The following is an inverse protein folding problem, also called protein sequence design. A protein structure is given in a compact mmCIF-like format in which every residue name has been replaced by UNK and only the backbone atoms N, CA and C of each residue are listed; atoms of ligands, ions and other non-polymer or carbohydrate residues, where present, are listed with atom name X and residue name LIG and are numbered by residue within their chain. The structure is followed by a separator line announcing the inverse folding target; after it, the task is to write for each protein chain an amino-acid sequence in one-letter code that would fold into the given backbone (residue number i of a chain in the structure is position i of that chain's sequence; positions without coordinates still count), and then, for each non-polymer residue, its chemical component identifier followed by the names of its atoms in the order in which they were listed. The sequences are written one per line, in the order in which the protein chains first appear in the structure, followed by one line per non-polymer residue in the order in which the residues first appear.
data_IF_349374057230
#
_entry.id   IF_349374057230
#
_cell.length_a   1.000
_cell.length_b   1.000
_cell.length_c   1.000
_cell.angle_alpha   90.00
_cell.angle_beta   90.00
_cell.angle_gamma   90.00
#
_symmetry.space_group_name_H-M   'P 1'
#
loop_
_entity.id
_entity.type
_entity.pdbx_description
1 polymer ?
#
# COMPACT_ATOMS: atom_id res chain seq x y z
N UNK A 1 -9.98 -39.90 -34.75
CA UNK A 1 -10.94 -38.47 -35.20
C UNK A 1 -11.94 -38.18 -34.29
N UNK A 2 -12.04 -36.37 -34.77
CA UNK A 2 -12.39 -35.90 -33.31
C UNK A 2 -13.50 -35.38 -34.06
N UNK A 3 -14.82 -35.45 -33.16
CA UNK A 3 -16.07 -35.08 -32.79
C UNK A 3 -15.88 -33.98 -31.41
N UNK A 4 -16.41 -32.62 -32.16
CA UNK A 4 -16.66 -31.82 -31.11
C UNK A 4 -18.44 -31.58 -30.95
N UNK A 5 -19.03 -31.56 -29.57
CA UNK A 5 -20.15 -31.36 -29.81
C UNK A 5 -20.10 -29.88 -28.70
N UNK A 6 -20.50 -29.12 -29.61
CA UNK A 6 -20.66 -27.58 -29.18
C UNK A 6 -22.41 -27.71 -28.79
N UNK A 7 -22.58 -27.62 -27.32
CA UNK A 7 -24.11 -27.58 -27.00
C UNK A 7 -24.03 -25.71 -26.75
N UNK A 8 -24.91 -24.68 -27.34
CA UNK A 8 -24.80 -23.66 -27.21
C UNK A 8 -25.94 -23.79 -25.79
N UNK A 9 -25.84 -23.30 -24.60
CA UNK A 9 -26.85 -23.14 -23.92
C UNK A 9 -26.73 -21.89 -24.16
N UNK A 10 -27.61 -20.69 -24.78
CA UNK A 10 -28.47 -19.85 -24.99
C UNK A 10 -29.37 -19.71 -23.54
N UNK A 11 -28.82 -19.06 -22.63
CA UNK A 11 -29.79 -18.33 -21.52
C UNK A 11 -29.97 -17.22 -21.40
N UNK A 12 -30.76 -16.27 -22.38
CA UNK A 12 -31.09 -15.19 -22.62
C UNK A 12 -32.03 -14.87 -21.40
N UNK A 13 -31.61 -14.90 -20.19
CA UNK A 13 -32.24 -14.15 -18.95
C UNK A 13 -32.34 -12.85 -18.59
N UNK A 14 -32.75 -12.07 -19.46
CA UNK A 14 -33.23 -10.62 -19.06
C UNK A 14 -33.80 -10.58 -17.93
N UNK A 15 -33.01 -9.59 -17.15
CA UNK A 15 -33.56 -9.09 -15.71
C UNK A 15 -32.93 -8.14 -15.50
N UNK A 16 -32.94 -6.94 -15.67
CA UNK A 16 -33.24 -5.63 -14.56
C UNK A 16 -32.42 -4.92 -14.31
N UNK A 17 -32.30 -3.48 -14.70
CA UNK A 17 -32.04 -2.79 -14.39
C UNK A 17 -32.67 -2.03 -12.96
N UNK A 18 -32.14 -2.52 -11.98
CA UNK A 18 -32.02 -2.26 -10.58
C UNK A 18 -31.07 -1.13 -10.24
N UNK A 19 -31.05 0.24 -10.33
CA UNK A 19 -30.11 1.34 -9.89
C UNK A 19 -30.07 0.94 -8.09
N UNK A 20 -29.80 0.03 -7.38
CA UNK A 20 -29.92 -0.21 -5.80
C UNK A 20 -28.87 -0.67 -5.93
N UNK A 21 -28.16 -1.97 -6.56
CA UNK A 21 -27.09 -2.53 -6.32
C UNK A 21 -26.20 -2.20 -6.15
N UNK A 22 -25.54 -0.50 -6.80
CA UNK A 22 -24.29 -0.30 -6.74
C UNK A 22 -24.15 0.39 -5.23
N UNK A 23 -24.62 0.91 -4.36
CA UNK A 23 -24.54 1.75 -3.35
C UNK A 23 -24.95 0.88 -1.91
N UNK A 24 -25.55 -0.16 -2.37
CA UNK A 24 -24.73 -1.35 -1.34
C UNK A 24 -23.44 -2.11 -1.44
N UNK A 25 -23.00 -2.22 -2.59
CA UNK A 25 -21.57 -3.14 -3.01
C UNK A 25 -20.64 -1.59 -2.40
N UNK A 26 -21.13 -0.71 -2.67
CA UNK A 26 -19.80 0.72 -2.39
C UNK A 26 -19.79 0.33 -1.10
N UNK A 27 -20.84 0.73 -0.49
CA UNK A 27 -20.63 1.02 1.16
C UNK A 27 -20.34 -0.18 1.80
N UNK A 28 -20.68 -1.86 1.14
CA UNK A 28 -19.77 -3.02 2.00
C UNK A 28 -18.22 -3.00 1.56
N UNK A 29 -17.65 -2.40 0.31
CA UNK A 29 -16.39 -2.24 0.18
C UNK A 29 -15.49 -1.42 1.21
N UNK A 30 -16.37 0.01 1.51
CA UNK A 30 -15.90 0.74 2.60
C UNK A 30 -16.24 0.38 3.56
N UNK A 31 -17.23 -0.41 4.23
CA UNK A 31 -16.99 -1.04 5.48
C UNK A 31 -16.04 -2.06 5.85
N UNK A 32 -16.00 -2.94 4.68
CA UNK A 32 -14.77 -4.24 4.59
C UNK A 32 -13.35 -3.41 4.84
N UNK A 33 -13.16 -2.42 4.47
CA UNK A 33 -11.95 -1.46 5.06
C UNK A 33 -11.64 -1.05 6.21
N UNK A 34 -12.70 -0.38 6.33
CA UNK A 34 -13.04 -0.33 7.92
C UNK A 34 -12.63 -1.19 8.89
N UNK A 35 -13.38 -2.14 8.53
CA UNK A 35 -13.17 -3.26 9.39
C UNK A 35 -11.94 -3.78 9.57
N UNK A 36 -10.76 -4.33 8.48
CA UNK A 36 -9.97 -4.84 8.12
C UNK A 36 -8.74 -3.66 8.95
N UNK A 37 -8.99 -2.76 8.38
CA UNK A 37 -7.93 -1.38 9.56
C UNK A 37 -8.11 -1.85 11.52
N UNK A 38 -9.49 -2.03 11.66
CA UNK A 38 -9.55 -1.94 13.08
C UNK A 38 -8.65 -3.59 13.39
N UNK A 39 -9.01 -4.78 12.61
CA UNK A 39 -8.43 -5.72 12.92
C UNK A 39 -7.03 -5.80 12.70
N UNK A 40 -6.49 -4.94 11.84
CA UNK A 40 -5.05 -4.98 11.47
C UNK A 40 -4.65 -4.36 13.13
N UNK A 41 -5.07 -3.32 13.78
CA UNK A 41 -4.72 -2.70 15.04
C UNK A 41 -4.89 -3.71 16.67
N UNK A 42 -6.03 -4.53 15.81
CA UNK A 42 -5.88 -4.94 17.73
C UNK A 42 -5.05 -6.58 17.58
N UNK A 43 -4.70 -6.62 16.26
CA UNK A 43 -3.93 -8.35 16.17
C UNK A 43 -2.96 -8.25 16.66
N UNK A 44 -1.95 -6.88 16.66
CA UNK A 44 -0.53 -6.57 16.74
C UNK A 44 -0.40 -6.43 17.76
N UNK A 45 1.24 -6.91 18.53
CA UNK A 45 2.02 -6.75 19.93
C UNK A 45 2.14 -5.22 19.93
N UNK A 46 1.84 -4.54 20.92
CA UNK A 46 2.07 -3.07 21.10
C UNK A 46 3.55 -2.56 20.79
N UNK A 47 4.43 -3.35 21.00
CA UNK A 47 6.26 -3.11 20.58
C UNK A 47 5.89 -2.83 19.34
N UNK A 48 5.46 -3.91 18.77
CA UNK A 48 4.95 -4.03 17.18
C UNK A 48 4.96 -2.87 16.64
N UNK A 49 3.16 -2.32 16.84
CA UNK A 49 3.21 -1.13 16.73
C UNK A 49 3.81 0.45 16.71
N UNK A 50 4.25 0.15 17.97
CA UNK A 50 5.94 1.32 18.38
C UNK A 50 6.48 1.80 17.10
N UNK A 51 7.16 0.30 17.31
CA UNK A 51 8.43 -0.02 16.02
C UNK A 51 8.19 0.22 15.00
N UNK A 52 6.85 -0.21 14.68
CA UNK A 52 6.26 -0.01 13.04
C UNK A 52 6.22 1.58 12.63
N UNK A 53 5.03 2.33 13.74
CA UNK A 53 5.06 3.99 13.52
C UNK A 53 6.11 4.79 13.41
N UNK A 54 7.53 4.11 14.29
CA UNK A 54 8.50 5.21 14.26
C UNK A 54 9.11 4.90 12.63
N UNK A 55 9.18 3.95 12.11
CA UNK A 55 9.25 3.41 10.65
C UNK A 55 8.36 3.91 9.52
N UNK A 56 7.12 4.12 10.08
CA UNK A 56 5.98 4.88 9.15
C UNK A 56 6.56 6.53 8.76
N UNK A 57 6.85 6.78 9.98
CA UNK A 57 7.26 8.38 10.09
C UNK A 57 8.35 8.99 9.62
N UNK A 58 9.62 7.92 9.41
CA UNK A 58 10.89 8.24 9.14
C UNK A 58 10.39 7.87 7.49
N UNK A 59 10.04 6.94 7.42
CA UNK A 59 9.72 7.38 5.70
C UNK A 59 8.35 8.46 5.21
N UNK A 60 7.53 8.52 5.95
CA UNK A 60 6.57 9.80 5.48
C UNK A 60 7.59 11.40 5.49
N UNK A 61 8.86 11.21 6.56
CA UNK A 61 9.26 12.34 6.95
C UNK A 61 10.48 12.37 5.22
N UNK A 62 10.95 11.50 5.14
CA UNK A 62 11.73 11.44 4.18
C UNK A 62 11.13 11.56 2.56
N UNK A 63 10.20 11.05 2.27
CA UNK A 63 9.34 11.13 1.14
C UNK A 63 8.82 12.62 1.02
N UNK A 64 8.42 13.15 2.05
CA UNK A 64 8.13 14.47 1.87
C UNK A 64 8.84 15.85 1.21
N UNK A 65 10.34 15.25 1.70
CA UNK A 65 11.30 15.92 1.63
C UNK A 65 11.86 15.51 -0.09
N UNK A 66 11.44 14.07 -0.68
CA UNK A 66 12.12 13.70 -1.78
C UNK A 66 10.77 14.20 -3.18
N UNK A 67 10.01 13.98 -2.41
CA UNK A 67 8.93 14.28 -3.97
C UNK A 67 8.26 15.15 -3.70
N UNK A 68 9.04 16.76 -4.12
CA UNK A 68 8.18 17.67 -3.96
C UNK A 68 7.55 18.42 -5.02
N UNK A 69 7.49 17.25 -6.05
CA UNK A 69 6.65 17.36 -7.81
C UNK A 69 5.58 16.81 -7.21
N UNK A 70 5.06 16.04 -6.40
CA UNK A 70 3.80 15.27 -6.26
C UNK A 70 3.04 16.01 -5.25
N UNK A 71 1.85 15.71 -5.64
CA UNK A 71 0.80 16.63 -4.89
C UNK A 71 0.79 15.81 -2.92
N UNK A 72 1.15 16.49 -2.02
CA UNK A 72 1.32 16.57 -0.29
C UNK A 72 0.82 15.14 0.19
N UNK A 73 -0.63 14.75 0.03
CA UNK A 73 -1.39 13.74 0.00
C UNK A 73 -1.04 12.74 -0.62
N UNK A 74 -0.17 12.36 -2.01
CA UNK A 74 0.55 11.17 -2.21
C UNK A 74 1.65 11.12 -2.26
N UNK A 75 2.80 11.62 -1.44
CA UNK A 75 3.91 11.75 -1.21
C UNK A 75 4.07 10.82 -0.49
N UNK A 76 3.35 10.64 0.83
CA UNK A 76 3.05 9.74 1.88
C UNK A 76 2.43 7.89 1.20
N UNK A 77 1.66 8.05 0.01
CA UNK A 77 1.47 6.72 -0.67
C UNK A 77 2.91 5.72 -0.87
N UNK A 78 2.92 4.45 0.03
CA UNK A 78 3.30 3.77 -0.52
C UNK A 78 3.32 2.86 -1.42
N UNK A 79 4.57 3.05 -2.52
CA UNK A 79 4.50 2.37 -3.61
C UNK A 79 6.07 1.63 -3.50
N UNK A 80 5.99 0.17 -4.57
CA UNK A 80 7.13 -0.61 -4.77
C UNK A 80 8.44 0.44 -4.98
N UNK A 81 8.49 1.27 -5.74
CA UNK A 81 9.23 2.09 -6.41
C UNK A 81 9.53 2.90 -4.71
N UNK A 82 8.68 3.94 -4.62
CA UNK A 82 9.19 4.47 -3.53
C UNK A 82 10.32 3.75 -2.43
N UNK A 83 9.63 2.66 -1.77
CA UNK A 83 10.17 1.71 -0.79
C UNK A 83 10.81 1.32 -1.27
N UNK A 84 11.58 1.19 -2.42
CA UNK A 84 12.91 0.50 -2.62
C UNK A 84 13.63 1.46 -2.74
N UNK A 85 13.34 2.86 -3.22
CA UNK A 85 14.71 3.90 -3.15
C UNK A 85 14.69 4.69 -1.83
N UNK A 86 13.49 4.30 -1.24
CA UNK A 86 13.91 4.66 0.46
C UNK A 86 15.08 3.92 1.44
N UNK A 87 14.67 2.79 0.62
CA UNK A 87 15.69 1.66 1.33
C UNK A 87 17.17 1.61 0.99
N UNK A 88 17.32 2.00 -0.32
CA UNK A 88 18.74 2.39 -1.22
C UNK A 88 19.55 3.61 -0.39
N UNK A 89 18.47 4.65 -0.24
CA UNK A 89 18.95 6.03 -0.32
C UNK A 89 19.25 6.11 1.51
N UNK A 90 18.49 5.58 2.43
CA UNK A 90 18.21 6.03 3.67
C UNK A 90 18.49 4.52 4.54
N UNK A 91 18.34 3.64 3.81
CA UNK A 91 19.07 2.43 4.91
C UNK A 91 19.91 1.80 4.95
N UNK A 92 20.47 1.54 3.64
CA UNK A 92 22.01 1.07 3.19
C UNK A 92 22.43 2.29 2.95
N UNK A 93 22.50 3.28 2.11
CA UNK A 93 23.54 4.84 2.11
C UNK A 93 23.72 5.25 3.59
N UNK A 94 23.04 4.99 4.82
CA UNK A 94 23.21 5.22 5.90
C UNK A 94 24.64 4.54 6.51
N UNK A 95 24.90 3.30 6.24
CA UNK A 95 26.20 2.54 6.23
C UNK A 95 27.39 2.79 5.58
N UNK A 96 27.44 3.50 4.56
CA UNK A 96 28.54 4.44 3.78
C UNK A 96 28.79 5.62 3.84
N UNK A 97 28.09 6.48 4.70
CA UNK A 97 28.05 7.81 5.06
C UNK A 97 28.72 8.33 6.61
N UNK A 98 28.32 6.98 7.40
CA UNK A 98 28.86 6.76 8.31
C UNK A 98 30.50 6.35 8.34
N UNK A 99 30.16 5.81 7.59
CA UNK A 99 31.89 5.43 7.47
C UNK A 99 32.92 5.97 6.94
N UNK A 100 32.73 7.34 6.64
CA UNK A 100 33.51 8.25 5.90
C UNK A 100 33.39 9.58 7.19
N UNK A 101 33.01 9.43 8.05
CA UNK A 101 33.89 10.30 9.01
C UNK A 101 35.27 9.70 9.70
N UNK A 102 36.28 10.05 9.10
CA UNK A 102 37.34 9.99 9.94
C UNK A 102 37.97 11.31 10.55
N UNK A 103 38.11 10.99 12.23
CA UNK A 103 38.78 12.26 12.60
C UNK A 103 39.74 13.01 11.71
N UNK A 104 39.62 14.20 12.09
CA UNK A 104 40.27 15.17 11.77
C UNK A 104 40.74 15.60 13.39
N UNK A 105 42.17 14.64 13.69
CA UNK A 105 43.05 14.68 14.82
C UNK A 105 43.35 16.04 14.51
N UNK A 106 43.68 17.61 15.12
CA UNK A 106 44.21 18.55 15.37
C UNK A 106 45.39 18.68 16.00
#
# INVERSE_FOLDING_TARGET
MYRAQNTTNSSSGASSSTSEGNGSVQYNMARSLTLTAQETLTCRPMTTIKAYASKTNEFIKWANGTFTDENELERGIVSGTKLNYFLRDQVLGRNSRQKSKVPVII
#
